data_IF_541855225651
#
_entry.id   IF_541855225651
#
_cell.length_a   1.000
_cell.length_b   1.000
_cell.length_c   1.000
_cell.angle_alpha   90.00
_cell.angle_beta   90.00
_cell.angle_gamma   90.00
#
_symmetry.space_group_name_H-M   'P 1'
#
loop_
_entity.id
_entity.type
_entity.pdbx_description
1 polymer ?
#
# COMPACT_ATOMS: atom_id res chain seq x y z
N UNK A 1 -23.56 7.59 -16.22
CA UNK A 1 -22.07 6.72 -16.26
C UNK A 1 -20.81 7.95 -15.89
N UNK A 2 -21.21 8.99 -16.54
CA UNK A 2 -19.86 9.92 -16.34
C UNK A 2 -19.55 10.49 -14.88
N UNK A 3 -20.70 10.82 -13.75
CA UNK A 3 -20.42 10.71 -12.72
C UNK A 3 -19.36 9.73 -11.94
N UNK A 4 -19.41 8.39 -12.10
CA UNK A 4 -18.96 7.74 -11.67
C UNK A 4 -17.36 7.13 -11.96
N UNK A 5 -17.37 7.15 -13.07
CA UNK A 5 -15.58 7.94 -14.09
C UNK A 5 -15.04 9.21 -12.89
N UNK A 6 -15.87 10.09 -13.05
CA UNK A 6 -15.19 11.48 -12.69
C UNK A 6 -14.91 11.04 -11.12
N UNK A 7 -15.34 10.43 -10.34
CA UNK A 7 -15.59 10.57 -9.39
C UNK A 7 -14.19 9.15 -8.44
N UNK A 8 -14.49 8.02 -9.42
CA UNK A 8 -13.45 6.82 -9.65
C UNK A 8 -11.50 7.85 -9.58
N UNK A 9 -11.76 8.94 -10.82
CA UNK A 9 -10.58 9.59 -10.71
C UNK A 9 -9.76 10.87 -10.00
N UNK A 10 -11.14 11.14 -8.99
CA UNK A 10 -11.07 12.09 -7.98
C UNK A 10 -10.45 11.17 -6.72
N UNK A 11 -10.68 10.36 -6.12
CA UNK A 11 -10.27 9.15 -5.30
C UNK A 11 -9.23 8.58 -5.61
N UNK A 12 -8.50 8.33 -6.60
CA UNK A 12 -7.57 7.80 -7.23
C UNK A 12 -6.62 8.99 -7.18
N UNK A 13 -6.53 9.72 -7.32
CA UNK A 13 -5.38 11.40 -7.24
C UNK A 13 -5.55 11.50 -5.84
N UNK A 14 -6.73 11.40 -5.15
CA UNK A 14 -6.73 11.76 -3.44
C UNK A 14 -5.45 10.41 -3.16
N UNK A 15 -5.60 9.32 -3.09
CA UNK A 15 -4.45 8.51 -2.81
C UNK A 15 -3.41 8.06 -3.39
N UNK A 16 -3.54 8.21 -4.68
CA UNK A 16 -1.92 9.00 -5.24
C UNK A 16 -1.26 9.97 -4.56
N UNK A 17 -1.61 11.31 -3.93
CA UNK A 17 -0.93 12.39 -3.35
C UNK A 17 -0.68 11.30 -2.04
N UNK A 18 -1.51 11.28 -1.21
CA UNK A 18 -1.56 10.52 -0.01
C UNK A 18 -0.64 9.34 0.23
N UNK A 19 -0.60 8.38 -1.10
CA UNK A 19 0.65 7.49 -1.34
C UNK A 19 1.78 8.27 -0.82
N UNK A 20 2.06 9.10 -1.91
CA UNK A 20 3.47 9.71 -1.95
C UNK A 20 3.76 9.97 -0.25
N UNK A 21 3.07 11.24 -0.08
CA UNK A 21 2.91 11.82 1.15
C UNK A 21 3.30 10.83 2.10
N UNK A 22 2.52 10.23 2.43
CA UNK A 22 2.69 8.96 3.96
C UNK A 22 4.08 8.36 3.64
N UNK A 23 4.12 7.51 2.30
CA UNK A 23 5.69 7.11 2.47
C UNK A 23 6.59 7.62 2.62
N UNK A 24 7.00 9.18 2.22
CA UNK A 24 8.00 9.92 2.22
C UNK A 24 8.45 10.64 3.64
N UNK A 25 6.89 10.62 4.25
CA UNK A 25 7.21 11.62 5.32
C UNK A 25 6.26 11.27 6.75
N UNK A 26 5.82 9.58 6.89
CA UNK A 26 5.05 9.06 7.42
C UNK A 26 3.80 9.58 7.81
N UNK A 27 2.96 8.98 8.42
CA UNK A 27 1.64 8.76 8.76
C UNK A 27 1.02 9.79 9.22
N UNK A 28 2.15 9.99 10.68
CA UNK A 28 1.38 10.99 11.91
C UNK A 28 2.35 12.36 11.28
N UNK A 29 3.63 12.72 10.37
CA UNK A 29 3.63 13.58 9.86
C UNK A 29 3.03 14.62 9.00
N UNK A 30 2.20 13.78 8.45
CA UNK A 30 1.16 14.48 7.55
C UNK A 30 -0.32 14.92 7.68
N UNK A 31 -0.45 15.70 7.74
CA UNK A 31 -1.52 16.27 8.00
C UNK A 31 -2.44 16.49 6.91
N UNK A 32 -4.08 16.06 6.73
CA UNK A 32 -5.41 16.16 6.03
C UNK A 32 -5.16 17.16 5.27
N UNK A 33 -4.92 18.66 5.52
CA UNK A 33 -4.94 19.85 4.62
C UNK A 33 -3.54 20.01 3.95
N UNK A 34 -2.22 18.85 3.98
CA UNK A 34 -1.18 18.47 3.47
C UNK A 34 -1.80 17.86 2.11
N UNK A 35 -2.55 16.97 2.39
CA UNK A 35 -3.21 15.84 1.14
C UNK A 35 -3.67 16.98 0.43
N UNK A 36 -4.75 17.42 0.79
CA UNK A 36 -6.11 18.36 -0.10
C UNK A 36 -4.83 19.23 -0.80
N UNK A 37 -4.07 20.38 -0.47
CA UNK A 37 -3.55 21.09 -0.78
C UNK A 37 -2.37 20.62 -1.86
N UNK A 38 -1.71 19.12 -1.92
CA UNK A 38 -1.11 18.56 -2.70
C UNK A 38 -1.78 17.80 -3.82
N UNK A 39 -3.07 17.64 -3.66
CA UNK A 39 -4.10 16.86 -4.09
C UNK A 39 -4.88 17.93 -5.62
N UNK A 40 -5.00 18.75 -4.96
CA UNK A 40 -5.67 20.21 -5.96
C UNK A 40 -7.19 19.67 -5.40
N UNK A 41 -7.60 19.10 -4.59
CA UNK A 41 -9.20 18.77 -4.42
C UNK A 41 -9.87 19.81 -3.80
N UNK A 42 -10.72 20.25 -3.76
CA UNK A 42 -11.54 20.66 -2.56
C UNK A 42 -11.67 20.29 -1.48
N UNK A 43 -11.22 20.96 -0.48
CA UNK A 43 -11.55 20.18 1.12
C UNK A 43 -12.94 19.54 1.34
N UNK A 44 -14.30 20.33 0.70
CA UNK A 44 -15.21 19.60 0.80
C UNK A 44 -15.37 18.18 0.36
N UNK A 45 -14.51 18.12 -1.06
CA UNK A 45 -14.48 16.71 -1.90
C UNK A 45 -13.42 15.63 -1.06
N UNK A 46 -12.46 16.32 -0.31
CA UNK A 46 -11.84 15.08 0.39
C UNK A 46 -12.57 14.35 1.22
N UNK A 47 -13.60 15.53 2.30
CA UNK A 47 -14.23 14.76 3.48
C UNK A 47 -15.71 14.04 2.77
N UNK A 48 -15.63 14.38 1.47
CA UNK A 48 -16.75 13.72 0.97
C UNK A 48 -16.34 11.88 1.10
N UNK A 49 -15.31 11.83 0.66
CA UNK A 49 -14.73 10.38 0.21
C UNK A 49 -13.72 9.62 1.78
N UNK A 50 -13.24 10.75 2.40
CA UNK A 50 -12.54 10.20 3.64
C UNK A 50 -13.16 10.91 4.83
N UNK A 51 -13.41 10.62 5.53
CA UNK A 51 -14.06 11.68 6.63
C UNK A 51 -13.01 11.98 7.95
N UNK A 52 -12.37 11.05 8.15
CA UNK A 52 -11.38 10.79 8.89
C UNK A 52 -9.53 10.92 8.04
N UNK A 53 -8.63 11.16 8.72
CA UNK A 53 -7.53 10.87 8.26
C UNK A 53 -7.44 9.03 8.51
N UNK A 54 -7.36 8.55 9.10
CA UNK A 54 -8.05 7.42 9.35
C UNK A 54 -8.48 6.33 8.60
N UNK A 55 -9.27 6.74 7.96
CA UNK A 55 -10.12 6.55 6.82
C UNK A 55 -9.29 6.50 5.36
N UNK A 56 -8.67 7.56 5.28
CA UNK A 56 -7.42 7.57 4.15
C UNK A 56 -6.28 6.88 4.05
N UNK A 57 -5.83 6.66 5.80
CA UNK A 57 -4.66 5.32 6.12
C UNK A 57 -4.75 4.38 5.48
N UNK A 58 -6.74 4.17 5.77
CA UNK A 58 -6.89 2.63 5.73
C UNK A 58 -7.00 2.25 4.32
N UNK A 59 -7.62 3.33 3.28
CA UNK A 59 -7.77 3.78 2.08
C UNK A 59 -6.43 3.19 1.55
N UNK A 60 -4.98 4.13 1.39
CA UNK A 60 -3.78 4.02 1.44
C UNK A 60 -2.92 2.40 1.61
N UNK A 61 -3.37 2.17 2.76
CA UNK A 61 -2.88 0.56 3.22
C UNK A 61 -3.43 -0.42 2.30
N UNK A 62 -4.79 -0.53 2.20
CA UNK A 62 -5.24 -1.31 1.27
C UNK A 62 -5.20 -1.47 -0.29
N UNK A 63 -4.80 -0.63 -0.48
CA UNK A 63 -4.50 -0.30 -2.18
C UNK A 63 -3.01 -0.58 -2.15
N UNK A 64 -1.81 -0.39 -1.24
CA UNK A 64 -0.64 -0.83 -1.59
C UNK A 64 -0.35 -1.96 -1.03
N UNK A 65 -1.06 -2.87 -0.26
CA UNK A 65 -1.25 -4.62 -0.21
C UNK A 65 -1.50 -4.89 -1.61
N UNK A 66 -2.63 -4.21 -2.21
CA UNK A 66 -3.13 -4.91 -3.46
C UNK A 66 -1.96 -5.07 -4.29
N UNK A 67 -1.47 -3.68 -4.88
CA UNK A 67 -0.69 -3.42 -6.02
C UNK A 67 0.99 -4.09 -5.65
N UNK A 68 1.23 -4.23 -3.71
CA UNK A 68 2.86 -4.86 -3.78
C UNK A 68 2.30 -6.42 -4.08
N UNK A 69 1.25 -7.25 -3.79
CA UNK A 69 1.45 -8.45 -3.60
C UNK A 69 1.37 -8.93 -5.03
N UNK A 70 0.32 -8.12 -6.25
CA UNK A 70 0.25 -8.54 -7.53
C UNK A 70 1.39 -8.19 -8.28
N UNK A 71 2.89 -7.20 -7.63
CA UNK A 71 4.23 -7.40 -8.15
C UNK A 71 5.22 -8.29 -7.73
N UNK A 72 5.09 -8.51 -6.87
CA UNK A 72 5.39 -9.95 -5.57
C UNK A 72 5.27 -11.31 -6.74
N UNK A 73 3.67 -11.63 -6.49
CA UNK A 73 3.04 -12.68 -7.53
C UNK A 73 3.72 -12.28 -9.15
N UNK A 74 3.81 -11.29 -9.57
CA UNK A 74 3.77 -11.46 -11.15
C UNK A 74 5.34 -11.66 -10.96
N UNK A 75 6.21 -11.21 -10.20
CA UNK A 75 7.49 -11.62 -10.14
C UNK A 75 7.69 -12.93 -10.14
N UNK A 76 7.62 -13.58 -9.31
CA UNK A 76 7.40 -15.19 -8.83
C UNK A 76 6.87 -15.88 -10.20
N UNK A 77 6.17 -15.54 -10.47
CA UNK A 77 5.43 -16.63 -12.20
C UNK A 77 6.58 -16.01 -12.89
N UNK A 78 6.95 -14.79 -13.08
CA UNK A 78 7.96 -14.54 -14.52
C UNK A 78 9.43 -15.21 -14.09
N UNK A 79 9.43 -16.12 -13.24
CA UNK A 79 10.84 -16.60 -12.88
C UNK A 79 10.83 -17.90 -13.20
N UNK A 80 9.91 -18.80 -13.02
CA UNK A 80 9.49 -20.41 -13.64
C UNK A 80 8.33 -20.60 -13.15
N UNK A 81 8.15 -21.84 -13.16
CA UNK A 81 6.80 -23.03 -12.64
C UNK A 81 6.99 -23.68 -11.41
N UNK A 82 8.58 -24.17 -11.46
CA UNK A 82 8.75 -24.56 -10.26
C UNK A 82 9.30 -23.16 -9.07
N UNK A 83 9.40 -24.46 -7.61
CA UNK A 83 8.95 -23.23 -6.63
C UNK A 83 10.02 -22.51 -6.12
N UNK A 84 11.36 -23.15 -6.23
CA UNK A 84 12.64 -22.82 -5.91
C UNK A 84 12.74 -21.40 -7.19
N UNK A 85 12.63 -21.23 -8.17
CA UNK A 85 12.65 -20.55 -8.90
C UNK A 85 11.43 -19.24 -8.73
N UNK A 86 10.14 -19.71 -8.15
CA UNK A 86 9.45 -18.25 -7.86
C UNK A 86 9.68 -17.93 -6.68
N UNK A 87 10.23 -18.63 -5.72
CA UNK A 87 11.04 -17.85 -4.62
C UNK A 87 12.04 -16.94 -4.88
N UNK A 88 13.02 -17.26 -5.62
CA UNK A 88 14.07 -16.60 -5.96
C UNK A 88 13.91 -15.38 -6.80
N UNK A 89 12.86 -15.24 -7.75
CA UNK A 89 12.14 -14.29 -8.88
C UNK A 89 11.31 -13.48 -7.60
N UNK A 90 10.80 -13.59 -6.34
CA UNK A 90 10.12 -12.91 -5.17
C UNK A 90 11.35 -12.25 -4.80
N UNK A 91 12.53 -13.00 -4.18
CA UNK A 91 13.67 -12.19 -3.71
C UNK A 91 14.38 -11.06 -4.19
N UNK A 92 14.14 -10.92 -5.93
CA UNK A 92 14.59 -10.42 -6.89
C UNK A 92 14.09 -9.34 -6.93
N UNK A 93 12.74 -9.58 -6.85
CA UNK A 93 11.87 -7.98 -6.75
C UNK A 93 12.00 -7.57 -5.65
N UNK A 94 12.09 -7.88 -4.76
CA UNK A 94 12.28 -7.21 -2.74
C UNK A 94 13.60 -7.03 -3.43
N UNK A 95 14.89 -7.03 -3.73
CA UNK A 95 16.49 -6.39 -3.94
C UNK A 95 16.41 -5.02 -4.69
N UNK A 96 15.28 -5.15 -5.91
CA UNK A 96 15.28 -4.43 -7.12
C UNK A 96 13.97 -3.27 -6.00
N UNK A 97 12.98 -3.55 -5.35
CA UNK A 97 12.38 -2.73 -4.39
C UNK A 97 13.36 -1.97 -3.62
N UNK A 98 14.16 -2.61 -3.23
CA UNK A 98 15.14 -1.89 -2.07
C UNK A 98 16.06 -0.75 -2.39
N UNK A 99 16.39 -0.91 -3.65
CA UNK A 99 17.59 -0.51 -4.45
C UNK A 99 17.46 1.24 -4.96
N UNK A 100 15.72 0.76 -5.29
CA UNK A 100 15.31 2.19 -5.62
C UNK A 100 15.45 3.44 -5.11
N UNK A 101 15.43 4.58 -5.63
CA UNK A 101 15.65 5.80 -4.85
C UNK A 101 14.60 5.82 -4.46
N UNK A 102 14.32 6.23 -2.86
CA UNK A 102 13.20 7.02 -2.47
C UNK A 102 12.89 5.86 -1.67
N UNK A 103 13.29 4.85 -1.10
CA UNK A 103 13.05 3.44 -0.84
C UNK A 103 13.08 4.06 1.23
N UNK A 104 11.54 4.24 1.63
CA UNK A 104 11.88 4.39 3.24
C UNK A 104 10.81 3.57 4.19
N UNK A 105 11.76 1.93 3.55
CA UNK A 105 11.20 0.91 4.22
C UNK A 105 9.96 0.47 3.87
N UNK A 106 9.09 -0.56 4.22
CA UNK A 106 8.22 -1.34 4.77
C UNK A 106 7.11 -0.37 4.74
N UNK A 107 6.11 -0.06 3.97
CA UNK A 107 4.90 1.08 4.74
C UNK A 107 4.35 0.18 5.52
N UNK A 108 4.07 -0.75 5.97
CA UNK A 108 2.71 -1.60 6.66
C UNK A 108 4.21 -1.77 8.20
N UNK A 109 5.54 -1.61 7.99
CA UNK A 109 6.23 -1.81 9.69
C UNK A 109 5.72 -0.39 10.19
N UNK A 110 6.29 0.91 8.65
CA UNK A 110 5.82 2.04 9.56
C UNK A 110 4.21 2.76 9.83
N UNK A 111 3.40 1.86 9.73
CA UNK A 111 1.88 1.86 9.92
C UNK A 111 1.86 1.06 11.60
N UNK A 112 2.60 -0.10 11.43
CA UNK A 112 2.58 -0.76 12.65
C UNK A 112 3.14 0.33 13.62
N UNK A 113 4.37 0.98 13.63
CA UNK A 113 4.69 2.10 14.47
C UNK A 113 3.51 3.15 15.21
N UNK A 114 3.35 3.40 13.88
CA UNK A 114 2.51 5.38 14.16
C UNK A 114 1.36 5.13 14.25
N UNK A 115 0.16 4.07 14.29
CA UNK A 115 -0.98 3.56 14.23
C UNK A 115 -1.37 2.90 15.93
N UNK A 116 -2.69 3.52 16.33
CA UNK A 116 -3.43 2.91 17.09
C UNK A 116 -3.74 1.37 17.34
N UNK A 117 -3.05 0.38 18.34
CA UNK A 117 -3.15 -1.11 18.63
C UNK A 117 -4.51 -1.97 17.62
N UNK A 118 -5.41 -0.67 18.18
CA UNK A 118 -7.26 -1.36 17.67
C UNK A 118 -7.69 -0.21 16.61
N UNK A 119 -6.86 0.16 15.57
CA UNK A 119 -7.12 1.12 14.48
C UNK A 119 -7.43 0.29 13.65
N UNK A 120 -8.21 0.07 12.66
CA UNK A 120 -8.39 -0.37 10.57
C UNK A 120 -6.60 -0.45 10.52
N UNK A 121 -6.08 0.13 10.46
CA UNK A 121 -4.54 0.43 9.68
C UNK A 121 -4.01 -0.97 10.35
N UNK A 122 -4.09 -1.23 11.90
CA UNK A 122 -3.34 -2.35 12.22
C UNK A 122 -3.49 -3.58 11.79
N UNK A 123 -5.30 -3.05 11.74
CA UNK A 123 -5.91 -4.95 11.36
C UNK A 123 -5.84 -5.04 10.02
N UNK A 124 -5.51 -4.08 9.17
CA UNK A 124 -4.81 -4.13 7.62
C UNK A 124 -3.35 -4.90 7.69
N UNK A 125 -2.44 -3.84 8.43
CA UNK A 125 -1.42 -4.59 8.43
C UNK A 125 -0.99 -5.89 9.41
N UNK A 126 -1.76 -6.26 9.54
CA UNK A 126 -1.50 -7.65 10.54
C UNK A 126 -1.74 -8.66 9.47
N UNK A 127 -3.01 -8.22 8.46
CA UNK A 127 -3.76 -8.72 7.39
C UNK A 127 -2.59 -9.38 5.70
N UNK A 128 -2.44 -8.01 5.84
CA UNK A 128 -0.98 -8.05 4.87
C UNK A 128 0.37 -9.02 5.51
N UNK A 129 0.55 -9.18 6.41
CA UNK A 129 1.67 -9.91 6.95
C UNK A 129 1.27 -11.74 7.43
N UNK A 130 0.36 -11.57 7.64
CA UNK A 130 -0.20 -12.85 7.61
C UNK A 130 -0.69 -13.63 6.49
N UNK A 131 -1.23 -13.03 5.23
CA UNK A 131 -1.42 -13.07 3.41
C UNK A 131 -0.08 -13.63 3.27
N UNK A 132 0.94 -12.64 2.94
CA UNK A 132 2.31 -12.69 2.58
C UNK A 132 3.16 -14.54 3.18
N UNK A 133 3.08 -14.64 4.51
CA UNK A 133 3.63 -15.60 5.62
C UNK A 133 2.60 -16.67 4.71
N UNK A 134 1.13 -16.85 4.93
CA UNK A 134 0.87 -17.95 4.52
C UNK A 134 1.01 -18.04 2.46
N UNK A 135 1.55 -17.55 1.66
CA UNK A 135 1.55 -17.59 0.03
C UNK A 135 2.82 -17.86 0.06
N UNK A 136 4.39 -17.61 1.07
CA UNK A 136 5.29 -17.89 1.04
C UNK A 136 5.78 -19.20 2.08
N UNK A 137 4.92 -19.44 2.69
CA UNK A 137 4.63 -21.05 3.53
C UNK A 137 4.13 -22.01 1.75
N UNK A 138 3.24 -22.12 0.85
CA UNK A 138 2.72 -22.54 0.54
C UNK A 138 3.73 -22.83 -0.53
N UNK A 139 4.32 -21.68 -1.27
CA UNK A 139 4.92 -22.06 -2.23
C UNK A 139 6.68 -22.82 -1.68
N UNK A 140 6.86 -22.55 -0.36
CA UNK A 140 7.61 -23.24 0.26
C UNK A 140 7.32 -24.37 0.04
N UNK A 141 6.05 -25.21 0.37
CA UNK A 141 6.14 -26.09 0.17
C UNK A 141 5.94 -27.17 -0.78
N UNK A 142 6.07 -26.38 -1.70
CA UNK A 142 5.59 -26.73 -3.22
C UNK A 142 6.91 -27.40 -4.12
N UNK A 143 7.88 -26.53 -3.33
CA UNK A 143 9.53 -26.73 -3.63
C UNK A 143 10.21 -27.93 -3.17
#
# INVERSE_FOLDING_TARGET
MATRTRRTNTVERILDTAAELFYANGLRGVGVDQVIAASGVAKSTLYVHFRTKDELVAAYLRRTDISWRAQLEAAAERAGDDAAARITGLFDALTDAFDRHGFFGCPFVSAAVETALDSEARAITVQHTERRHTWLTRLSTEA
#
